data_IF_583301241513
#
_entry.id   IF_583301241513
#
_cell.length_a   1.000
_cell.length_b   1.000
_cell.length_c   1.000
_cell.angle_alpha   90.00
_cell.angle_beta   90.00
_cell.angle_gamma   90.00
#
_symmetry.space_group_name_H-M   'P 1'
#
loop_
_entity.id
_entity.type
_entity.pdbx_description
1 polymer ?
#
# COMPACT_ATOMS: atom_id res chain seq x y z
N UNK A 1 0.27 28.76 -38.58
CA UNK A 1 0.47 27.37 -39.07
C UNK A 1 2.23 26.41 -37.25
N UNK A 2 2.91 27.30 -37.59
CA UNK A 2 3.98 26.79 -36.66
C UNK A 2 3.98 27.45 -35.48
N UNK A 3 3.13 28.34 -34.95
CA UNK A 3 3.02 28.75 -34.04
C UNK A 3 1.36 27.84 -33.31
N UNK A 4 0.74 27.54 -33.84
CA UNK A 4 -0.43 26.59 -33.64
C UNK A 4 0.05 25.82 -33.11
N UNK A 5 1.22 24.86 -33.79
CA UNK A 5 1.49 23.80 -33.39
C UNK A 5 2.30 23.89 -31.95
N UNK A 6 3.01 24.82 -31.69
CA UNK A 6 3.74 24.94 -30.52
C UNK A 6 2.86 25.23 -29.28
N UNK A 7 1.37 26.17 -29.43
CA UNK A 7 1.24 25.75 -28.54
C UNK A 7 -0.17 24.61 -28.02
N UNK A 8 -0.17 24.38 -29.58
CA UNK A 8 -0.86 22.72 -29.03
C UNK A 8 0.22 21.84 -28.10
N UNK A 9 1.48 22.10 -28.31
CA UNK A 9 2.55 20.87 -27.71
C UNK A 9 2.63 21.55 -26.52
N UNK A 10 2.52 22.89 -26.25
CA UNK A 10 2.57 23.14 -24.52
C UNK A 10 1.15 22.82 -24.04
N UNK A 11 0.41 22.73 -24.63
CA UNK A 11 -1.37 22.32 -24.08
C UNK A 11 -1.40 20.79 -23.37
N UNK A 12 -0.73 20.07 -24.69
CA UNK A 12 -0.70 18.80 -24.26
C UNK A 12 0.56 18.65 -23.36
N UNK A 13 1.51 18.96 -23.24
CA UNK A 13 2.45 19.09 -21.80
C UNK A 13 1.72 19.41 -20.93
N UNK A 14 1.31 20.84 -20.97
CA UNK A 14 0.54 21.50 -19.68
C UNK A 14 -0.40 20.05 -18.58
N UNK A 15 -0.95 19.80 -19.48
CA UNK A 15 -2.37 18.24 -19.13
C UNK A 15 -0.77 16.71 -18.67
N UNK A 16 -0.34 16.68 -19.17
CA UNK A 16 0.57 15.59 -18.81
C UNK A 16 1.39 16.51 -17.78
N UNK A 17 1.73 17.40 -17.42
CA UNK A 17 2.34 17.62 -15.85
C UNK A 17 1.32 18.01 -15.08
N UNK A 18 0.04 18.38 -14.87
CA UNK A 18 -1.05 18.81 -13.82
C UNK A 18 -1.64 17.34 -13.77
N UNK A 19 -1.49 16.22 -14.43
CA UNK A 19 -2.10 14.85 -14.75
C UNK A 19 -0.56 14.51 -13.48
N UNK A 20 0.38 14.87 -13.27
CA UNK A 20 1.39 14.35 -13.05
C UNK A 20 1.80 14.72 -11.64
N UNK A 21 1.32 16.06 -11.30
CA UNK A 21 0.67 17.00 -10.05
C UNK A 21 -0.26 16.23 -9.39
N UNK A 22 -1.13 15.94 -9.77
CA UNK A 22 -2.14 15.54 -9.31
C UNK A 22 -2.03 13.84 -8.47
N UNK A 23 -1.22 13.36 -9.75
CA UNK A 23 -0.80 11.24 -9.25
C UNK A 23 0.25 11.55 -8.27
N UNK A 24 1.00 12.59 -8.41
CA UNK A 24 2.59 12.33 -7.53
C UNK A 24 2.15 12.21 -5.93
N UNK A 25 1.30 13.05 -5.32
CA UNK A 25 1.63 12.64 -4.11
C UNK A 25 0.37 10.95 -3.51
N UNK A 26 0.15 10.30 -4.27
CA UNK A 26 -0.39 9.04 -4.13
C UNK A 26 -0.05 8.03 -5.26
N UNK A 27 1.59 8.25 -5.60
CA UNK A 27 2.55 7.39 -6.03
C UNK A 27 2.72 6.17 -4.91
N UNK A 28 3.23 6.73 -3.51
CA UNK A 28 3.76 5.65 -2.18
C UNK A 28 2.12 4.86 -2.00
N UNK A 29 0.73 5.69 -2.15
CA UNK A 29 -0.36 4.08 -1.79
C UNK A 29 -0.17 3.44 -3.03
N UNK A 30 -0.15 3.98 -4.30
CA UNK A 30 -0.33 3.27 -5.64
C UNK A 30 0.68 2.24 -5.32
N UNK A 31 2.04 2.56 -5.14
CA UNK A 31 3.11 1.50 -5.10
C UNK A 31 3.00 0.56 -3.71
N UNK A 32 2.42 1.23 -2.64
CA UNK A 32 2.30 -0.18 -1.41
C UNK A 32 0.86 -1.17 -2.08
N UNK A 33 -0.40 -0.58 -2.73
CA UNK A 33 -1.28 -1.20 -3.79
C UNK A 33 -0.58 -2.75 -3.90
N UNK A 34 0.06 -1.73 -5.03
CA UNK A 34 0.79 -3.17 -5.97
C UNK A 34 2.01 -3.91 -5.75
N UNK A 35 2.76 -3.52 -4.72
CA UNK A 35 3.49 -4.32 -3.83
C UNK A 35 2.53 -5.42 -3.20
N UNK A 36 1.19 -5.28 -2.34
CA UNK A 36 0.40 -5.74 -1.68
C UNK A 36 -0.04 -7.07 -3.00
N UNK A 37 0.00 -6.87 -3.51
CA UNK A 37 -0.73 -6.99 -4.83
C UNK A 37 -0.32 -8.06 -5.71
N UNK A 38 1.02 -8.24 -5.62
CA UNK A 38 2.12 -8.66 -6.57
C UNK A 38 2.99 -9.14 -5.75
N UNK A 39 3.61 -8.76 -5.25
CA UNK A 39 5.12 -9.26 -4.27
C UNK A 39 4.44 -9.95 -3.40
N UNK A 40 3.85 -10.10 -2.89
CA UNK A 40 3.39 -11.04 -1.36
C UNK A 40 2.60 -12.15 -1.84
N UNK A 41 3.03 -13.25 -1.63
CA UNK A 41 2.27 -14.81 -1.83
C UNK A 41 1.33 -14.94 -0.19
N UNK A 42 0.13 -14.08 -0.71
CA UNK A 42 -1.03 -14.14 0.50
C UNK A 42 -1.66 -16.18 1.10
N UNK A 43 -1.06 -16.92 0.47
CA UNK A 43 -1.36 -18.51 0.90
C UNK A 43 -0.14 -18.80 1.80
N UNK A 44 0.16 -18.54 1.51
CA UNK A 44 2.22 -18.24 2.75
C UNK A 44 1.92 -17.70 3.67
N UNK A 45 1.70 -16.15 3.40
CA UNK A 45 1.20 -15.28 4.31
C UNK A 45 -0.61 -15.83 5.49
N UNK A 46 -1.17 -16.10 5.14
CA UNK A 46 -2.61 -16.57 5.56
C UNK A 46 -2.37 -17.62 6.93
N UNK A 47 -1.50 -18.61 5.99
CA UNK A 47 -0.72 -19.31 7.38
C UNK A 47 0.14 -19.21 8.41
N UNK A 48 0.88 -18.24 8.46
CA UNK A 48 1.64 -17.53 9.16
C UNK A 48 0.43 -16.33 10.48
N UNK A 49 -0.24 -15.91 9.39
CA UNK A 49 -1.26 -14.70 10.31
C UNK A 49 -2.12 -15.76 11.42
N UNK A 50 -2.66 -17.33 10.75
CA UNK A 50 -3.30 -18.08 11.57
C UNK A 50 -2.63 -18.30 12.72
N UNK A 51 -1.11 -18.46 12.30
CA UNK A 51 -0.08 -19.03 13.64
C UNK A 51 -0.61 -18.19 14.50
N UNK A 52 -0.61 -17.32 14.60
CA UNK A 52 -0.88 -15.80 15.61
C UNK A 52 0.41 -14.79 15.03
N UNK A 53 0.88 -15.00 13.82
CA UNK A 53 1.11 -13.58 13.34
C UNK A 53 0.90 -12.33 13.30
N UNK A 54 -0.49 -12.09 13.77
CA UNK A 54 -1.78 -11.09 13.90
C UNK A 54 -0.61 -10.35 14.93
N UNK A 55 -0.36 -10.40 15.93
CA UNK A 55 0.29 -9.63 17.27
C UNK A 55 1.59 -9.10 16.71
N UNK A 56 2.67 -10.07 16.29
CA UNK A 56 3.39 -8.89 15.47
C UNK A 56 3.00 -7.84 13.76
N UNK A 57 2.45 -8.58 13.51
CA UNK A 57 1.40 -7.25 12.69
C UNK A 57 0.96 -6.08 13.45
N UNK A 58 0.29 -5.87 14.48
CA UNK A 58 -0.61 -5.35 15.25
C UNK A 58 0.68 -4.36 16.03
N UNK A 59 1.83 -5.08 16.59
CA UNK A 59 3.05 -3.68 16.82
C UNK A 59 3.98 -3.49 15.58
N UNK A 60 3.65 -3.52 14.74
CA UNK A 60 4.39 -3.38 13.62
C UNK A 60 3.65 -1.73 13.69
N UNK A 61 2.24 -2.18 13.56
CA UNK A 61 1.04 -1.17 13.24
C UNK A 61 1.54 -0.04 14.54
N UNK A 62 1.44 -0.34 15.64
CA UNK A 62 1.44 0.79 16.44
C UNK A 62 2.59 1.35 17.19
N UNK A 63 3.78 0.74 16.31
CA UNK A 63 5.09 1.19 16.49
C UNK A 63 5.51 2.26 15.27
N UNK A 64 4.46 1.69 14.34
CA UNK A 64 4.63 2.71 12.98
C UNK A 64 3.81 4.15 13.61
N UNK A 65 2.83 4.08 14.12
CA UNK A 65 2.11 4.74 14.79
C UNK A 65 2.69 6.29 15.44
N UNK A 66 3.72 5.38 16.42
CA UNK A 66 4.45 5.89 17.68
C UNK A 66 5.60 6.79 16.81
N UNK A 67 5.86 5.86 16.25
CA UNK A 67 7.29 6.75 15.23
C UNK A 67 7.02 7.88 14.42
N UNK A 68 6.00 7.92 14.22
CA UNK A 68 5.19 9.03 13.30
C UNK A 68 4.52 10.34 14.07
N UNK A 69 3.55 9.57 15.18
CA UNK A 69 3.69 10.37 15.55
C UNK A 69 4.90 11.29 16.56
N UNK A 70 5.72 10.94 16.90
CA UNK A 70 7.09 11.08 17.64
C UNK A 70 7.99 12.28 16.12
N UNK A 71 8.28 11.94 14.97
CA UNK A 71 8.97 12.23 14.02
C UNK A 71 8.32 13.12 13.29
N UNK A 72 6.76 13.66 13.52
CA UNK A 72 6.08 14.67 12.62
C UNK A 72 5.09 14.85 13.87
N UNK A 73 4.91 15.54 15.14
CA UNK A 73 3.96 16.24 15.51
C UNK A 73 2.75 17.60 15.70
N UNK A 74 2.90 17.66 13.86
CA UNK A 74 1.98 18.65 13.84
C UNK A 74 0.55 18.09 13.37
N UNK A 75 -0.18 18.88 13.52
CA UNK A 75 -1.74 18.70 13.03
C UNK A 75 -1.43 18.97 11.78
N UNK A 76 -1.41 17.99 11.13
CA UNK A 76 -1.55 18.08 9.50
C UNK A 76 -2.96 17.61 9.45
N UNK A 77 -4.05 18.54 8.64
CA UNK A 77 -5.22 17.90 8.16
C UNK A 77 -4.64 17.09 6.94
N UNK A 78 -5.24 16.14 7.39
CA UNK A 78 -5.04 14.48 6.50
C UNK A 78 -5.99 14.96 5.45
N UNK A 79 -6.78 15.84 5.16
CA UNK A 79 -7.36 16.43 3.57
C UNK A 79 -8.79 15.09 3.78
N UNK A 80 -9.57 15.11 5.39
CA UNK A 80 -10.76 14.35 5.16
C UNK A 80 -11.45 15.70 5.54
N UNK A 81 -12.54 15.97 4.59
CA UNK A 81 -13.84 16.93 5.06
C UNK A 81 -14.18 16.44 6.00
N UNK A 82 -14.18 17.37 6.99
CA UNK A 82 -14.85 17.20 8.88
C UNK A 82 -13.64 17.09 9.56
N UNK A 83 -12.27 17.72 9.65
CA UNK A 83 -11.47 17.31 10.92
C UNK A 83 -11.24 18.79 11.52
N UNK A 84 -11.76 19.72 11.05
CA UNK A 84 -12.12 20.58 12.23
C UNK A 84 -13.11 20.35 13.15
N UNK A 85 -13.87 19.32 13.72
CA UNK A 85 -15.02 19.18 14.74
C UNK A 85 -14.19 17.86 15.62
N UNK A 86 -13.63 17.36 15.35
CA UNK A 86 -12.88 16.76 16.37
C UNK A 86 -11.17 17.03 16.91
N UNK A 87 -10.92 17.56 18.18
CA UNK A 87 -9.92 17.75 18.63
C UNK A 87 -8.96 16.48 18.56
N UNK A 88 -8.86 15.86 17.26
CA UNK A 88 -8.01 14.62 17.23
C UNK A 88 -6.40 14.90 17.90
N UNK A 89 -6.17 14.31 19.14
CA UNK A 89 -4.85 13.62 19.31
C UNK A 89 -4.06 13.20 18.21
N UNK A 90 -2.95 14.20 17.34
CA UNK A 90 -2.17 13.87 16.57
C UNK A 90 -1.96 12.31 16.54
N UNK A 91 -1.55 11.54 17.42
CA UNK A 91 -1.86 9.70 17.22
C UNK A 91 -3.03 9.15 17.27
N UNK A 92 -4.82 9.87 17.11
CA UNK A 92 -5.65 9.52 17.06
C UNK A 92 -5.71 9.20 14.89
N UNK A 93 -5.43 10.72 13.91
CA UNK A 93 -5.82 10.65 13.22
C UNK A 93 -4.29 9.53 12.42
N UNK A 94 -3.15 9.59 13.03
CA UNK A 94 -1.85 8.41 12.29
C UNK A 94 -2.25 7.39 12.15
N UNK A 95 -3.18 6.85 13.93
CA UNK A 95 -3.79 5.77 13.91
C UNK A 95 -4.77 5.21 12.82
N UNK A 96 -5.60 6.15 12.03
CA UNK A 96 -6.67 6.08 11.35
C UNK A 96 -6.08 5.97 10.13
N UNK A 97 -4.62 5.96 9.85
CA UNK A 97 -4.12 6.30 8.78
C UNK A 97 -3.72 4.93 8.30
N UNK A 98 -2.69 4.65 9.53
CA UNK A 98 -2.36 3.73 9.61
C UNK A 98 -3.02 1.99 9.77
N UNK A 99 -4.52 2.50 10.16
CA UNK A 99 -5.35 1.12 9.91
C UNK A 99 -5.70 1.02 8.63
N UNK A 100 -6.35 2.07 8.25
CA UNK A 100 -6.45 2.36 6.49
C UNK A 100 -5.34 1.66 5.92
N UNK A 101 -3.95 1.84 6.24
CA UNK A 101 -3.09 0.75 5.02
C UNK A 101 -3.49 -0.16 5.25
N UNK A 102 -3.36 -0.86 6.79
CA UNK A 102 -3.99 -2.16 7.20
C UNK A 102 -4.68 -2.85 6.17
N UNK A 103 -5.80 -2.37 5.86
CA UNK A 103 -6.96 -2.73 5.41
C UNK A 103 -7.04 -2.76 3.89
N UNK A 104 -6.11 -1.84 3.31
CA UNK A 104 -5.80 -2.12 1.94
C UNK A 104 -4.79 -3.15 1.88
N UNK A 105 -3.91 -3.10 2.65
CA UNK A 105 -2.94 -4.60 2.46
C UNK A 105 -3.57 -5.74 2.47
N UNK A 106 -5.17 -6.39 3.56
CA UNK A 106 -5.80 -7.18 3.34
C UNK A 106 -7.03 -7.42 2.55
N UNK A 107 -7.32 -6.21 1.91
CA UNK A 107 -7.74 -6.12 0.60
C UNK A 107 -7.39 -6.72 -0.37
N UNK A 108 -5.68 -6.49 -0.68
CA UNK A 108 -5.09 -6.94 -1.50
C UNK A 108 -5.31 -8.43 -1.61
N UNK A 109 -4.73 -8.68 -0.53
CA UNK A 109 -4.72 -10.53 0.08
C UNK A 109 -6.28 -10.90 -0.57
N UNK A 110 -7.13 -10.32 -0.03
CA UNK A 110 -8.96 -10.86 -0.17
C UNK A 110 -8.78 -10.69 -1.68
N UNK A 111 -8.27 -10.14 -2.48
CA UNK A 111 -8.41 -10.06 -4.28
C UNK A 111 -7.29 -11.17 -4.88
N UNK A 112 -6.35 -11.25 -4.45
CA UNK A 112 -5.52 -12.30 -4.80
C UNK A 112 -5.88 -13.72 -4.58
N UNK A 113 -6.92 -13.97 -3.35
CA UNK A 113 -7.17 -15.67 -2.79
C UNK A 113 -8.12 -15.38 -2.95
N UNK A 114 -9.32 -14.53 -3.82
CA UNK A 114 -10.82 -14.64 -4.72
C UNK A 114 -10.45 -15.39 -6.09
N UNK A 115 -9.14 -15.23 -6.64
CA UNK A 115 -9.00 -16.07 -7.86
C UNK A 115 -9.05 -14.85 -8.81
N UNK A 116 -8.94 -13.18 -8.80
CA UNK A 116 -9.77 -12.37 -9.54
C UNK A 116 -8.23 -11.34 -10.33
N UNK A 117 -7.15 -12.30 -9.50
CA UNK A 117 -5.74 -11.32 -10.16
C UNK A 117 -5.11 -12.84 -10.45
N UNK A 118 -5.54 -14.15 -10.89
CA UNK A 118 -4.97 -15.38 -10.92
C UNK A 118 -3.53 -15.14 -11.71
N UNK A 119 -4.47 -14.99 -13.41
CA UNK A 119 -3.61 -14.29 -14.38
C UNK A 119 -2.37 -13.34 -14.36
N UNK A 120 -2.13 -12.94 -13.16
CA UNK A 120 -1.42 -11.73 -13.01
C UNK A 120 -0.52 -12.09 -11.81
N UNK A 121 -0.86 -12.94 -10.77
CA UNK A 121 -0.19 -13.08 -9.51
C UNK A 121 0.01 -14.64 -9.58
N UNK A 122 0.03 -15.18 -10.54
CA UNK A 122 0.94 -16.81 -10.94
C UNK A 122 2.20 -16.90 -10.04
N UNK A 123 2.31 -17.03 -8.67
CA UNK A 123 3.52 -17.64 -8.40
C UNK A 123 3.90 -19.18 -8.47
N UNK A 124 4.04 -19.33 -9.63
CA UNK A 124 4.56 -20.89 -9.49
C UNK A 124 5.02 -21.50 -8.23
N UNK A 125 4.36 -22.26 -7.84
CA UNK A 125 4.90 -22.82 -6.52
C UNK A 125 5.89 -23.82 -7.04
N UNK A 126 6.64 -24.06 -8.39
CA UNK A 126 7.12 -24.82 -8.52
C UNK A 126 9.06 -24.60 -8.26
N UNK A 127 9.14 -23.39 -7.30
CA UNK A 127 10.67 -23.12 -6.76
C UNK A 127 11.05 -23.25 -5.49
N UNK A 128 9.69 -23.63 -4.65
CA UNK A 128 10.51 -23.89 -3.14
C UNK A 128 10.57 -25.23 -2.70
N UNK A 129 9.76 -25.94 -4.09
CA UNK A 129 9.93 -27.39 -3.17
C UNK A 129 11.76 -27.68 -3.56
N UNK A 130 12.44 -27.45 -3.17
CA UNK A 130 14.22 -28.63 -2.71
C UNK A 130 13.42 -29.86 -2.08
N UNK A 131 13.99 -30.68 -2.42
CA UNK A 131 13.11 -32.24 -1.30
C UNK A 131 13.87 -32.08 -0.53
N UNK A 132 13.79 -31.96 1.03
CA UNK A 132 14.54 -32.23 2.21
C UNK A 132 14.53 -33.93 2.41
N UNK A 133 14.67 -34.59 1.11
CA UNK A 133 14.52 -36.03 1.65
C UNK A 133 15.80 -36.95 0.62
N UNK A 134 16.97 -36.07 0.40
CA UNK A 134 18.43 -36.87 -0.04
C UNK A 134 19.34 -36.83 1.74
N UNK A 135 18.89 -36.76 2.34
CA UNK A 135 19.93 -37.35 3.57
C UNK A 135 19.80 -38.15 4.67
N UNK A 136 18.82 -39.23 4.03
CA UNK A 136 19.00 -40.45 4.40
C UNK A 136 18.60 -41.62 3.48
N UNK A 137 20.01 -41.96 2.91
CA UNK A 137 20.02 -43.35 2.23
C UNK A 137 21.72 -43.61 2.37
#
# INVERSE_FOLDING_TARGET
>A
MLESFKLLLLAVWQVVWEAGVVIGPWIPLIAWCVFWLFAVNWNKLRVVLRGGGWIALLLICAAAVLVWGSVAPGTHDFGIPGEDYAGNSNFVGKTVYVTGLLCIMLLCGAVQNSGACDRFCNFSDDLDEEPADAAHH
#
